data_IF_054460722665
#
_entry.id   IF_054460722665
#
_cell.length_a   1.000
_cell.length_b   1.000
_cell.length_c   1.000
_cell.angle_alpha   90.00
_cell.angle_beta   90.00
_cell.angle_gamma   90.00
#
_symmetry.space_group_name_H-M   'P 1'
#
loop_
_entity.id
_entity.type
_entity.pdbx_description
1 polymer ?
#
# COMPACT_ATOMS: atom_id res chain seq x y z
N UNK A 1 -3.70 37.92 -13.83
CA UNK A 1 -3.75 37.12 -13.93
C UNK A 1 -4.33 36.09 -15.26
N UNK A 2 -3.88 35.18 -15.80
CA UNK A 2 -3.72 34.49 -16.88
C UNK A 2 -4.28 33.23 -16.28
N UNK A 3 -5.47 32.39 -16.73
CA UNK A 3 -5.62 30.91 -16.30
C UNK A 3 -5.62 30.20 -17.46
N UNK A 4 -5.19 29.54 -17.96
CA UNK A 4 -5.04 28.44 -19.16
C UNK A 4 -6.36 27.15 -18.11
N UNK A 5 -7.51 26.99 -18.79
CA UNK A 5 -8.00 25.66 -18.72
C UNK A 5 -7.14 24.43 -18.91
N UNK A 6 -7.12 23.58 -18.19
CA UNK A 6 -6.94 21.94 -18.47
C UNK A 6 -8.08 21.08 -18.76
N UNK A 7 -7.89 20.29 -19.13
CA UNK A 7 -8.75 18.92 -19.39
C UNK A 7 -7.98 18.01 -19.25
N UNK A 8 -9.11 16.91 -17.96
CA UNK A 8 -8.99 15.44 -17.70
C UNK A 8 -10.09 14.59 -17.88
N UNK A 9 -10.29 13.73 -18.37
CA UNK A 9 -11.51 12.39 -18.56
C UNK A 9 -11.69 11.91 -16.72
N UNK A 10 -12.55 12.02 -16.36
CA UNK A 10 -13.10 11.61 -15.12
C UNK A 10 -12.13 10.28 -14.59
N UNK A 11 -11.66 10.35 -13.57
CA UNK A 11 -10.93 9.23 -13.10
C UNK A 11 -11.42 8.37 -11.87
N UNK A 12 -11.72 7.07 -11.92
CA UNK A 12 -12.43 6.46 -10.27
C UNK A 12 -11.38 5.96 -9.54
N UNK A 13 -11.80 6.62 -8.26
CA UNK A 13 -10.88 6.58 -7.42
C UNK A 13 -11.18 5.28 -6.46
N UNK A 14 -9.75 4.68 -6.17
CA UNK A 14 -10.11 3.18 -5.16
C UNK A 14 -9.02 3.15 -4.37
N UNK A 15 -9.36 2.91 -3.30
CA UNK A 15 -8.89 3.02 -1.70
C UNK A 15 -7.92 1.85 -1.51
N UNK A 16 -7.01 1.33 -0.34
CA UNK A 16 -6.00 0.40 -0.04
C UNK A 16 -7.14 -0.45 0.39
N UNK A 17 -8.52 -0.15 0.99
CA UNK A 17 -9.03 -1.81 1.48
C UNK A 17 -10.20 -1.86 0.25
N UNK A 18 -10.42 -1.12 -0.74
CA UNK A 18 -10.63 -2.24 -2.01
C UNK A 18 -9.72 -2.73 -2.51
N UNK A 19 -8.74 -2.51 -2.60
CA UNK A 19 -7.97 -2.82 -3.06
C UNK A 19 -7.26 -4.31 -2.44
N UNK A 20 -7.51 -4.07 -0.78
CA UNK A 20 -7.21 -5.39 -0.17
C UNK A 20 -8.41 -6.40 -0.50
N UNK A 21 -9.54 -5.69 -0.45
CA UNK A 21 -11.01 -6.83 -0.47
C UNK A 21 -10.82 -7.43 -2.01
N UNK A 22 -10.09 -6.46 -2.88
CA UNK A 22 -10.80 -7.59 -4.28
C UNK A 22 -9.73 -8.31 -4.20
N UNK A 23 -8.05 -8.03 -3.56
CA UNK A 23 -7.20 -8.81 -4.35
C UNK A 23 -7.29 -10.32 -3.08
N UNK A 24 -7.75 -9.95 -2.09
CA UNK A 24 -8.19 -11.26 -1.03
C UNK A 24 -6.33 -11.07 -0.35
N UNK A 25 -5.43 -9.61 -0.31
CA UNK A 25 -4.44 -9.84 0.07
C UNK A 25 -3.96 -10.04 1.21
N UNK A 26 -3.00 -10.76 1.48
CA UNK A 26 -2.47 -11.43 2.89
C UNK A 26 -1.25 -10.93 3.13
N UNK A 27 -0.29 -10.05 3.42
CA UNK A 27 0.78 -9.86 3.91
C UNK A 27 1.41 -10.78 4.16
N UNK A 28 2.98 -11.38 3.57
CA UNK A 28 3.31 -12.28 4.16
C UNK A 28 4.37 -11.97 5.71
N UNK A 29 4.35 -12.94 6.29
CA UNK A 29 4.65 -12.97 7.71
C UNK A 29 5.75 -11.68 8.05
N UNK A 30 5.66 -11.08 8.45
CA UNK A 30 6.66 -9.82 9.02
C UNK A 30 8.27 -10.30 9.60
N UNK A 31 8.88 -11.17 8.98
CA UNK A 31 10.07 -11.34 9.77
C UNK A 31 10.72 -9.88 9.99
N UNK A 32 10.89 -9.15 9.78
CA UNK A 32 11.03 -7.29 10.63
C UNK A 32 11.15 -7.18 11.78
N UNK A 33 11.50 -8.18 12.72
CA UNK A 33 12.76 -7.75 14.26
C UNK A 33 14.18 -7.13 13.62
N UNK A 34 13.67 -5.83 13.27
CA UNK A 34 14.72 -5.09 13.48
C UNK A 34 14.81 -4.65 14.98
N UNK A 35 16.09 -4.58 15.30
CA UNK A 35 16.42 -3.89 16.86
C UNK A 35 16.35 -2.77 16.58
N UNK A 36 15.47 -2.31 17.53
CA UNK A 36 14.99 -1.02 17.77
C UNK A 36 16.33 -0.41 18.72
N UNK A 37 16.61 0.42 17.85
CA UNK A 37 17.91 1.20 18.49
C UNK A 37 17.07 1.66 20.10
N UNK A 38 17.91 1.84 21.12
CA UNK A 38 17.18 1.53 22.77
C UNK A 38 17.14 3.34 22.85
N UNK A 39 16.49 4.18 22.40
CA UNK A 39 15.87 5.32 22.68
C UNK A 39 15.46 5.51 24.09
N UNK A 40 16.39 6.55 24.75
CA UNK A 40 15.75 6.24 26.69
C UNK A 40 14.99 7.93 26.54
N UNK A 41 14.36 7.59 27.65
CA UNK A 41 14.04 9.05 28.09
C UNK A 41 12.37 9.71 27.57
N UNK A 42 12.43 11.04 27.67
CA UNK A 42 11.70 11.57 27.75
C UNK A 42 10.99 11.28 25.97
N UNK A 43 11.88 11.14 25.12
CA UNK A 43 11.84 11.31 23.75
C UNK A 43 10.77 9.80 23.21
N UNK A 44 11.55 8.55 23.83
CA UNK A 44 10.71 7.53 23.88
C UNK A 44 9.13 7.46 24.92
N UNK A 45 8.62 8.55 25.38
CA UNK A 45 7.53 8.48 26.10
C UNK A 45 6.72 9.32 25.16
N UNK A 46 7.35 10.58 24.60
CA UNK A 46 6.50 11.17 23.50
C UNK A 46 6.31 10.00 21.71
N UNK A 47 6.93 9.24 21.64
CA UNK A 47 7.28 8.65 20.28
C UNK A 47 6.16 7.40 20.56
N UNK A 48 5.85 6.55 21.82
CA UNK A 48 5.45 5.88 22.38
C UNK A 48 3.46 6.51 22.58
N UNK A 49 3.62 7.40 22.99
CA UNK A 49 2.35 8.10 23.10
C UNK A 49 1.94 8.52 21.58
N UNK A 50 2.35 8.89 20.67
CA UNK A 50 1.94 9.11 19.13
C UNK A 50 1.70 7.88 18.86
N UNK A 51 2.16 6.68 18.72
CA UNK A 51 1.89 5.58 18.58
C UNK A 51 1.13 5.07 18.84
N UNK A 52 0.30 4.63 20.24
CA UNK A 52 -0.82 4.74 20.71
C UNK A 52 -2.12 5.43 19.96
N UNK A 53 -1.65 6.71 20.05
CA UNK A 53 -2.49 7.56 19.20
C UNK A 53 -3.19 7.49 17.42
N UNK A 54 -1.58 7.28 16.92
CA UNK A 54 -2.06 6.30 15.56
C UNK A 54 -2.73 4.95 15.38
N UNK A 55 -2.10 3.88 16.39
CA UNK A 55 -3.15 2.69 16.70
C UNK A 55 -4.38 3.15 16.79
N UNK A 56 -4.66 4.08 18.23
CA UNK A 56 -6.26 4.25 18.21
C UNK A 56 -6.83 4.84 17.20
N UNK A 57 -6.62 5.46 16.28
CA UNK A 57 -7.08 6.31 15.42
C UNK A 57 -7.60 5.40 14.07
N UNK A 58 -6.45 4.50 13.80
CA UNK A 58 -6.18 3.45 12.68
C UNK A 58 -7.73 2.78 13.54
N UNK A 59 -7.93 2.27 14.25
CA UNK A 59 -8.76 1.20 14.85
C UNK A 59 -10.39 1.52 15.18
N UNK A 60 -10.45 3.04 15.40
CA UNK A 60 -11.19 3.87 15.04
C UNK A 60 -12.53 3.90 13.89
N UNK A 61 -11.32 4.34 13.05
CA UNK A 61 -11.38 4.37 11.12
C UNK A 61 -11.87 2.64 11.09
N UNK A 62 -10.91 2.16 11.28
CA UNK A 62 -11.46 0.37 10.98
C UNK A 62 -12.84 -0.18 11.37
N UNK A 63 -13.62 0.32 12.66
CA UNK A 63 -14.36 0.34 12.99
C UNK A 63 -15.57 0.71 12.33
N UNK A 64 -15.63 2.02 11.70
CA UNK A 64 -16.32 2.73 11.05
C UNK A 64 -16.65 1.74 9.72
N UNK A 65 -15.64 1.12 9.13
CA UNK A 65 -15.67 0.75 7.86
C UNK A 65 -16.38 -0.78 7.57
N UNK A 66 -16.24 -1.12 8.98
CA UNK A 66 -16.61 -2.75 9.24
C UNK A 66 -17.61 -3.20 8.71
N UNK A 67 -18.67 -2.73 8.13
CA UNK A 67 -19.63 -2.84 7.79
C UNK A 67 -20.19 -2.73 5.95
N UNK A 68 -18.56 -2.72 5.70
CA UNK A 68 -18.65 -2.63 3.89
C UNK A 68 -17.13 -3.34 3.20
N UNK A 69 -16.39 -4.04 4.46
CA UNK A 69 -15.37 -5.10 3.92
C UNK A 69 -15.48 -6.15 4.94
N UNK A 70 -14.83 -7.38 4.25
CA UNK A 70 -14.69 -8.37 5.22
C UNK A 70 -13.72 -8.57 6.22
N UNK A 71 -14.21 -9.29 7.20
CA UNK A 71 -13.01 -9.30 8.34
C UNK A 71 -11.33 -9.69 8.07
N UNK A 72 -11.25 -10.28 7.45
CA UNK A 72 -9.91 -10.83 6.62
C UNK A 72 -9.20 -9.28 6.23
N UNK A 73 -10.08 -8.89 5.38
CA UNK A 73 -9.44 -7.05 4.92
C UNK A 73 -9.12 -6.02 6.38
N UNK A 74 -10.04 -5.88 6.87
CA UNK A 74 -9.94 -5.40 8.18
C UNK A 74 -8.75 -5.92 9.16
N UNK A 75 -8.25 -6.83 9.09
CA UNK A 75 -7.27 -7.42 9.62
C UNK A 75 -5.67 -7.21 9.22
N UNK A 76 -5.78 -7.60 7.59
CA UNK A 76 -4.79 -7.16 7.45
C UNK A 76 -4.70 -5.65 7.77
N UNK A 77 -5.29 -4.66 7.38
CA UNK A 77 -5.49 -3.30 7.89
C UNK A 77 -4.90 -3.30 8.70
N UNK A 78 -5.40 -3.62 9.94
CA UNK A 78 -4.70 -3.40 11.49
C UNK A 78 -3.32 -4.02 11.04
N UNK A 79 -2.60 -5.15 10.35
CA UNK A 79 -1.13 -5.68 10.78
C UNK A 79 -0.46 -4.89 9.74
N UNK A 80 -0.78 -4.31 8.83
CA UNK A 80 0.11 -3.68 7.72
C UNK A 80 0.89 -2.86 8.28
N UNK A 81 2.65 -2.91 7.64
CA UNK A 81 3.13 -1.92 8.24
C UNK A 81 3.17 -0.89 7.29
N UNK A 82 3.09 0.12 7.59
CA UNK A 82 2.32 1.86 6.93
C UNK A 82 3.85 2.64 6.79
N UNK A 83 4.60 2.04 7.82
CA UNK A 83 6.31 2.95 7.36
C UNK A 83 6.58 2.48 6.14
N UNK A 84 6.12 1.35 5.47
CA UNK A 84 7.33 0.83 4.23
C UNK A 84 6.23 0.52 3.10
N UNK A 85 6.48 0.97 1.79
CA UNK A 85 5.98 0.07 0.30
C UNK A 85 5.89 -1.16 0.52
N UNK A 86 4.70 -1.43 0.53
CA UNK A 86 4.22 -3.03 -0.14
C UNK A 86 4.62 -3.60 -1.37
N UNK A 87 5.58 -3.28 -1.65
CA UNK A 87 6.22 -3.85 -3.01
C UNK A 87 4.62 -5.54 -3.26
N UNK A 88 4.83 -6.22 -2.78
CA UNK A 88 3.99 -7.63 -2.92
C UNK A 88 2.46 -7.37 -3.47
N UNK A 89 2.06 -6.27 -2.78
CA UNK A 89 0.58 -5.83 -2.97
C UNK A 89 0.30 -5.12 -4.58
N UNK A 90 1.63 -4.01 -4.42
CA UNK A 90 1.69 -3.14 -5.89
C UNK A 90 1.88 -4.57 -6.71
N UNK A 91 2.96 -5.17 -6.84
CA UNK A 91 2.63 -6.25 -7.41
C UNK A 91 1.85 -6.97 -8.28
N UNK A 92 0.79 -7.34 -7.03
CA UNK A 92 -0.27 -8.30 -6.90
C UNK A 92 -1.43 -7.25 -7.78
N UNK A 93 -1.46 -6.16 -7.79
CA UNK A 93 -2.40 -5.10 -8.23
C UNK A 93 -2.08 -5.24 -9.83
N UNK A 94 -0.84 -4.96 -10.25
CA UNK A 94 -0.40 -4.89 -11.18
C UNK A 94 -0.81 -5.70 -12.08
N UNK A 95 -0.82 -7.25 -11.80
CA UNK A 95 -1.18 -8.31 -12.25
C UNK A 95 -2.70 -8.59 -12.10
N UNK A 96 -3.28 -8.29 -11.13
CA UNK A 96 -5.28 -7.90 -11.09
C UNK A 96 -5.37 -7.07 -12.64
N UNK A 97 -4.65 -5.58 -12.48
CA UNK A 97 -5.14 -4.84 -13.41
C UNK A 97 -4.91 -5.09 -15.03
N UNK A 98 -3.88 -5.91 -15.47
CA UNK A 98 -2.95 -6.85 -16.94
C UNK A 98 -4.24 -7.31 -17.11
N UNK A 99 -4.78 -8.39 -15.96
CA UNK A 99 -5.66 -9.74 -16.24
C UNK A 99 -7.14 -9.31 -16.42
N UNK A 100 -7.62 -7.48 -15.98
CA UNK A 100 -9.10 -7.59 -15.60
C UNK A 100 -9.33 -6.11 -16.66
N UNK A 101 -8.49 -5.55 -16.85
CA UNK A 101 -8.61 -3.96 -17.55
C UNK A 101 -8.48 -4.35 -19.24
N UNK A 102 -8.78 -3.79 -19.68
CA UNK A 102 -8.71 -3.18 -21.42
C UNK A 102 -7.18 -2.79 -21.79
N UNK A 103 -6.72 -2.55 -22.74
CA UNK A 103 -5.54 -1.56 -22.97
C UNK A 103 -4.87 -0.42 -22.46
N UNK A 104 -3.90 0.04 -21.75
CA UNK A 104 -3.82 1.16 -20.90
C UNK A 104 -1.89 0.98 -20.31
N UNK A 105 -1.24 1.97 -20.23
CA UNK A 105 -0.41 2.33 -19.66
C UNK A 105 -0.49 2.04 -18.29
N UNK A 106 0.11 1.50 -17.60
CA UNK A 106 0.13 1.60 -15.81
C UNK A 106 1.22 2.66 -15.18
N UNK A 107 1.20 3.65 -14.47
CA UNK A 107 1.97 4.21 -14.05
C UNK A 107 1.90 3.91 -12.45
N UNK A 108 3.13 4.05 -11.78
CA UNK A 108 3.48 3.61 -10.13
C UNK A 108 4.12 4.59 -9.62
N UNK A 109 3.53 5.12 -8.85
CA UNK A 109 4.54 6.19 -8.19
C UNK A 109 5.18 6.12 -7.18
N UNK A 110 6.30 6.10 -6.57
CA UNK A 110 7.06 5.40 -5.36
C UNK A 110 8.28 6.62 -5.41
N UNK A 111 8.43 6.97 -3.61
CA UNK A 111 9.17 7.37 -2.78
C UNK A 111 10.08 7.91 -3.40
N UNK A 112 11.25 6.70 -3.90
CA UNK A 112 12.80 6.61 -4.17
C UNK A 112 12.94 5.35 -4.95
N UNK A 113 14.49 5.91 -5.56
CA UNK A 113 15.17 4.60 -6.03
C UNK A 113 14.83 3.34 -5.87
N UNK A 114 15.01 3.24 -4.77
CA UNK A 114 15.43 1.81 -4.05
C UNK A 114 14.08 1.26 -4.11
N UNK A 115 13.06 1.73 -4.14
CA UNK A 115 11.77 1.10 -4.03
C UNK A 115 11.08 0.77 -5.66
N UNK A 116 11.90 1.89 -6.52
CA UNK A 116 11.61 1.59 -7.67
C UNK A 116 12.37 0.69 -8.49
N UNK A 117 13.52 0.39 -7.48
CA UNK A 117 14.66 -0.60 -8.48
C UNK A 117 13.93 -2.12 -7.99
N UNK A 118 13.75 -2.43 -6.66
CA UNK A 118 12.83 -3.36 -5.64
C UNK A 118 11.87 -3.78 -6.49
N UNK A 119 10.49 -3.16 -7.01
CA UNK A 119 9.59 -2.91 -7.70
C UNK A 119 9.99 -3.77 -9.11
N UNK A 120 10.75 -3.10 -9.49
CA UNK A 120 11.48 -3.83 -11.22
C UNK A 120 11.69 -5.15 -11.32
N UNK A 121 12.60 -5.69 -10.36
CA UNK A 121 13.40 -6.78 -9.98
C UNK A 121 12.31 -7.81 -9.62
N UNK A 122 11.34 -7.47 -8.94
CA UNK A 122 9.56 -8.11 -8.82
C UNK A 122 9.37 -8.21 -9.75
N UNK A 123 8.84 -7.19 -10.74
CA UNK A 123 8.09 -7.02 -11.75
C UNK A 123 8.97 -8.35 -12.65
N UNK A 124 10.18 -7.94 -13.62
CA UNK A 124 10.84 -8.81 -14.44
C UNK A 124 11.50 -9.97 -14.05
N UNK A 125 11.38 -10.66 -12.54
CA UNK A 125 11.84 -11.93 -12.05
C UNK A 125 10.55 -12.72 -12.68
N UNK A 126 9.17 -12.41 -12.77
CA UNK A 126 7.95 -12.66 -13.45
C UNK A 126 8.08 -12.94 -14.70
N UNK A 127 8.01 -14.46 -15.20
CA UNK A 127 7.95 -14.51 -16.45
C UNK A 127 6.83 -13.80 -17.22
N UNK A 128 5.42 -13.42 -16.55
CA UNK A 128 4.52 -12.89 -16.86
C UNK A 128 4.33 -11.53 -17.50
N UNK A 129 5.53 -10.48 -17.18
CA UNK A 129 5.85 -9.26 -17.69
C UNK A 129 7.38 -9.13 -18.62
N UNK A 130 8.01 -10.55 -18.67
CA UNK A 130 9.04 -10.80 -19.95
C UNK A 130 8.56 -11.20 -21.15
N UNK A 131 7.18 -10.48 -21.63
CA UNK A 131 6.76 -10.64 -23.23
C UNK A 131 6.57 -9.12 -23.33
N UNK A 132 8.04 -8.25 -24.05
CA UNK A 132 7.69 -7.94 -25.11
C UNK A 132 8.72 -8.46 -26.26
N UNK A 133 8.49 -8.22 -27.52
CA UNK A 133 8.61 -9.24 -28.59
C UNK A 133 10.52 -9.29 -28.22
#
# INVERSE_FOLDING_TARGET
MIHIPGFTYPVEEVYLEDVIETLRYSPPENTSNKPQRRIYGRRKREMLAQKEEEEWLLNEWIASIRHKYSPDTLQTLRTMDYDKIDVMLIEQLIKYIIKTSDDGAILVFLPGWEDIKKLNEVLTANFMFKTGN
#
